data_IF_507722765277
#
_entry.id   IF_507722765277
#
_cell.length_a   1.000
_cell.length_b   1.000
_cell.length_c   1.000
_cell.angle_alpha   90.00
_cell.angle_beta   90.00
_cell.angle_gamma   90.00
#
_symmetry.space_group_name_H-M   'P 1'
#
loop_
_entity.id
_entity.type
_entity.pdbx_description
1 polymer ?
#
# COMPACT_ATOMS: atom_id res chain seq x y z
N UNK A 1 -64.52 -11.61 -15.96
CA UNK A 1 -64.72 -11.66 -17.20
C UNK A 1 -65.96 -11.60 -17.03
N UNK A 2 -66.67 -11.46 -17.66
CA UNK A 2 -68.40 -11.59 -17.74
C UNK A 2 -68.56 -12.60 -18.69
N UNK A 3 -70.22 -13.56 -17.69
CA UNK A 3 -69.84 -14.93 -18.32
C UNK A 3 -71.06 -14.63 -19.69
N UNK A 4 -70.75 -15.33 -20.49
CA UNK A 4 -71.09 -15.56 -21.96
C UNK A 4 -72.18 -16.47 -21.46
N UNK A 5 -73.64 -16.24 -22.65
CA UNK A 5 -74.60 -17.39 -22.29
C UNK A 5 -74.88 -18.04 -23.48
N UNK A 6 -74.62 -19.85 -23.70
CA UNK A 6 -75.51 -20.59 -25.05
C UNK A 6 -76.35 -21.44 -24.11
N UNK A 7 -77.39 -21.39 -25.09
CA UNK A 7 -78.59 -22.24 -24.91
C UNK A 7 -78.53 -23.51 -25.47
N UNK A 8 -78.87 -24.85 -25.07
CA UNK A 8 -79.05 -26.31 -25.54
C UNK A 8 -79.96 -26.66 -24.70
N UNK A 9 -80.55 -26.94 -25.60
CA UNK A 9 -82.13 -28.19 -24.76
C UNK A 9 -83.15 -27.14 -24.46
N UNK A 10 -83.03 -26.50 -24.89
CA UNK A 10 -84.05 -25.40 -24.16
C UNK A 10 -83.73 -24.71 -22.67
N UNK A 11 -82.42 -24.55 -22.37
CA UNK A 11 -81.94 -24.64 -21.16
C UNK A 11 -80.54 -23.50 -21.50
N UNK A 12 -80.50 -22.29 -20.49
CA UNK A 12 -79.01 -21.29 -21.01
C UNK A 12 -78.39 -21.82 -19.70
N UNK A 13 -77.00 -21.54 -20.70
CA UNK A 13 -75.87 -22.23 -19.75
C UNK A 13 -74.92 -21.04 -19.81
N UNK A 14 -74.52 -20.50 -18.43
CA UNK A 14 -72.87 -19.67 -18.46
C UNK A 14 -71.81 -20.05 -18.94
N UNK A 15 -70.65 -19.50 -19.82
CA UNK A 15 -69.41 -20.26 -19.59
C UNK A 15 -68.43 -18.74 -19.89
N UNK A 16 -67.06 -18.95 -19.54
CA UNK A 16 -66.17 -18.08 -20.04
C UNK A 16 -65.55 -18.29 -21.09
N UNK A 17 -65.24 -17.59 -22.03
CA UNK A 17 -63.94 -17.81 -23.10
C UNK A 17 -62.92 -17.45 -22.19
N UNK A 18 -61.60 -17.72 -21.96
CA UNK A 18 -60.28 -17.85 -21.14
C UNK A 18 -59.62 -18.38 -21.98
N UNK A 19 -58.12 -17.42 -21.65
CA UNK A 19 -57.02 -17.63 -22.52
C UNK A 19 -56.22 -18.46 -21.84
N UNK A 20 -55.29 -18.88 -23.00
CA UNK A 20 -54.81 -20.30 -23.38
C UNK A 20 -54.47 -21.00 -21.78
N UNK A 21 -53.57 -19.40 -20.91
CA UNK A 21 -53.27 -19.34 -19.46
C UNK A 21 -54.03 -19.53 -18.16
N UNK A 22 -54.82 -19.09 -18.58
CA UNK A 22 -56.29 -18.83 -17.23
C UNK A 22 -56.89 -20.37 -17.26
N UNK A 23 -57.35 -20.93 -18.65
CA UNK A 23 -57.84 -22.21 -18.89
C UNK A 23 -56.60 -23.11 -18.06
N UNK A 24 -55.39 -22.98 -18.33
CA UNK A 24 -54.78 -23.94 -17.40
C UNK A 24 -54.25 -23.71 -15.68
N UNK A 25 -54.81 -22.69 -15.39
CA UNK A 25 -54.91 -22.36 -13.91
C UNK A 25 -56.19 -22.95 -13.22
N UNK A 26 -57.40 -22.31 -13.80
CA UNK A 26 -58.57 -23.14 -13.50
C UNK A 26 -58.53 -24.36 -13.75
N UNK A 27 -58.01 -25.30 -14.76
CA UNK A 27 -57.84 -26.81 -15.29
C UNK A 27 -57.10 -27.05 -14.02
N UNK A 28 -55.67 -26.51 -13.38
CA UNK A 28 -55.15 -27.45 -12.32
C UNK A 28 -55.49 -27.23 -10.87
N UNK A 29 -56.35 -26.19 -10.52
CA UNK A 29 -56.87 -25.71 -9.47
C UNK A 29 -58.11 -26.85 -8.99
N UNK A 30 -59.22 -27.40 -10.44
CA UNK A 30 -60.05 -28.42 -10.69
C UNK A 30 -59.77 -29.94 -10.47
N UNK A 31 -58.45 -30.03 -10.90
CA UNK A 31 -57.95 -31.40 -11.49
C UNK A 31 -56.81 -31.57 -10.60
N UNK A 32 -56.35 -32.36 -9.32
CA UNK A 32 -55.43 -32.67 -8.71
C UNK A 32 -54.11 -33.60 -9.69
N UNK A 33 -55.08 -34.27 -10.29
CA UNK A 33 -54.07 -35.13 -11.63
C UNK A 33 -53.11 -34.08 -12.23
N UNK A 34 -53.84 -33.09 -13.24
CA UNK A 34 -53.32 -31.99 -13.94
C UNK A 34 -52.16 -31.51 -12.74
N UNK A 35 -52.34 -30.92 -11.83
CA UNK A 35 -51.62 -29.78 -11.63
C UNK A 35 -50.38 -31.10 -10.17
N UNK A 36 -50.39 -32.54 -10.31
CA UNK A 36 -49.50 -33.41 -10.07
C UNK A 36 -48.09 -33.30 -11.11
N UNK A 37 -48.80 -33.79 -12.59
CA UNK A 37 -48.48 -33.83 -13.90
C UNK A 37 -47.55 -32.54 -13.98
N UNK A 38 -48.20 -31.23 -13.67
CA UNK A 38 -47.77 -29.80 -13.66
C UNK A 38 -46.13 -29.79 -12.90
N UNK A 39 -46.57 -30.11 -11.30
CA UNK A 39 -45.57 -30.35 -11.36
C UNK A 39 -44.41 -31.09 -10.81
N UNK A 40 -44.51 -32.18 -11.37
CA UNK A 40 -43.50 -33.53 -12.05
C UNK A 40 -42.57 -32.73 -13.11
N UNK A 41 -43.24 -31.98 -14.07
CA UNK A 41 -43.09 -31.23 -15.21
C UNK A 41 -41.77 -30.16 -14.59
N UNK A 42 -42.17 -29.31 -13.82
CA UNK A 42 -41.51 -28.75 -13.44
C UNK A 42 -40.04 -28.94 -12.63
N UNK A 43 -40.30 -30.06 -12.05
CA UNK A 43 -39.21 -30.35 -11.25
C UNK A 43 -38.25 -30.92 -12.17
N UNK A 44 -39.03 -32.25 -13.15
CA UNK A 44 -37.71 -32.48 -14.22
C UNK A 44 -36.83 -31.52 -14.91
N UNK A 45 -37.94 -29.75 -15.50
CA UNK A 45 -37.15 -28.32 -15.90
C UNK A 45 -36.38 -27.93 -14.62
N UNK A 46 -36.37 -28.26 -13.23
CA UNK A 46 -35.52 -27.36 -12.41
C UNK A 46 -34.25 -28.79 -12.45
N UNK A 47 -34.47 -29.47 -12.11
CA UNK A 47 -33.60 -30.61 -12.52
C UNK A 47 -32.21 -30.82 -13.70
N UNK A 48 -33.35 -30.01 -14.90
CA UNK A 48 -32.03 -30.07 -16.06
C UNK A 48 -31.50 -28.55 -16.02
N UNK A 49 -32.37 -27.69 -15.51
CA UNK A 49 -31.96 -26.18 -14.81
C UNK A 49 -30.40 -25.93 -14.27
N UNK A 50 -30.46 -26.77 -13.03
CA UNK A 50 -29.50 -27.26 -12.30
C UNK A 50 -28.19 -27.86 -13.18
N UNK A 51 -27.47 -26.91 -13.62
CA UNK A 51 -25.79 -27.18 -14.85
C UNK A 51 -25.77 -28.82 -13.62
N UNK A 52 -25.07 -29.57 -14.23
CA UNK A 52 -24.18 -30.53 -13.12
C UNK A 52 -23.16 -29.72 -13.38
N UNK A 53 -22.86 -28.75 -12.89
CA UNK A 53 -21.50 -28.31 -12.42
C UNK A 53 -21.32 -29.36 -10.98
N UNK A 54 -20.47 -30.06 -11.87
CA UNK A 54 -19.62 -31.14 -10.61
C UNK A 54 -19.03 -29.98 -9.60
N UNK A 55 -19.66 -29.55 -8.55
CA UNK A 55 -19.32 -29.16 -7.64
C UNK A 55 -18.35 -30.20 -6.47
N UNK A 56 -17.00 -30.17 -6.91
CA UNK A 56 -16.31 -31.18 -6.35
C UNK A 56 -16.28 -31.27 -5.16
N UNK A 57 -16.90 -32.66 -4.22
CA UNK A 57 -17.19 -32.42 -3.01
C UNK A 57 -15.52 -32.40 -1.80
N UNK A 58 -14.25 -32.91 -2.75
CA UNK A 58 -13.19 -32.57 -2.08
C UNK A 58 -12.15 -31.43 -2.89
N UNK A 59 -11.31 -30.35 -2.19
CA UNK A 59 -10.99 -29.39 -2.42
C UNK A 59 -9.70 -29.84 -3.23
N UNK A 60 -9.04 -31.15 -3.02
CA UNK A 60 -8.06 -31.80 -4.60
C UNK A 60 -8.68 -31.81 -5.39
N UNK A 61 -9.58 -32.31 -5.65
CA UNK A 61 -10.33 -33.02 -7.04
C UNK A 61 -10.89 -31.48 -7.81
N UNK A 62 -11.15 -30.63 -6.99
CA UNK A 62 -11.56 -29.02 -7.46
C UNK A 62 -9.77 -28.52 -8.50
N UNK A 63 -9.06 -28.69 -7.67
CA UNK A 63 -7.53 -28.03 -8.16
C UNK A 63 -7.09 -28.80 -9.26
N UNK A 64 -7.47 -30.58 -9.34
CA UNK A 64 -6.96 -31.21 -10.36
C UNK A 64 -7.68 -30.91 -11.62
N UNK A 65 -8.69 -30.29 -11.46
CA UNK A 65 -9.95 -30.33 -12.76
C UNK A 65 -9.35 -29.05 -13.15
N UNK A 66 -9.50 -28.09 -12.50
CA UNK A 66 -8.82 -26.64 -12.60
C UNK A 66 -7.50 -26.50 -13.93
N UNK A 67 -6.42 -27.11 -13.20
CA UNK A 67 -5.30 -27.45 -13.91
C UNK A 67 -5.25 -28.00 -14.76
N UNK A 68 -6.40 -29.53 -15.19
CA UNK A 68 -6.43 -29.93 -16.52
C UNK A 68 -6.84 -28.69 -17.42
N UNK A 69 -7.95 -28.01 -17.32
CA UNK A 69 -8.53 -27.03 -17.77
C UNK A 69 -7.99 -26.06 -18.43
N UNK A 70 -6.77 -25.90 -17.41
CA UNK A 70 -5.88 -24.85 -17.97
C UNK A 70 -4.74 -25.15 -19.18
N UNK A 71 -4.30 -26.50 -18.82
CA UNK A 71 -3.76 -26.97 -19.36
C UNK A 71 -4.15 -27.21 -21.26
N UNK A 72 -5.51 -27.45 -20.81
CA UNK A 72 -6.23 -27.47 -22.52
C UNK A 72 -6.39 -26.38 -23.08
N UNK A 73 -6.34 -24.79 -21.76
CA UNK A 73 -6.49 -23.91 -22.75
C UNK A 73 -5.44 -23.41 -23.40
N UNK A 74 -4.36 -23.84 -23.02
CA UNK A 74 -2.70 -23.64 -22.94
C UNK A 74 -2.42 -24.51 -24.44
N UNK A 75 -3.01 -25.72 -24.56
CA UNK A 75 -2.95 -26.61 -25.64
C UNK A 75 -3.92 -26.38 -26.86
N UNK A 76 -4.43 -25.29 -26.65
CA UNK A 76 -5.76 -25.01 -27.53
C UNK A 76 -5.13 -23.14 -28.17
N UNK A 77 -4.41 -23.01 -27.69
CA UNK A 77 -4.05 -21.43 -27.53
C UNK A 77 -3.36 -21.23 -29.19
N UNK A 78 -2.59 -22.21 -29.96
CA UNK A 78 -2.28 -21.69 -30.55
C UNK A 78 -3.00 -22.07 -31.70
N UNK A 79 -4.22 -22.50 -31.95
CA UNK A 79 -5.51 -22.54 -32.84
C UNK A 79 -6.34 -21.62 -32.57
N UNK A 80 -6.63 -21.06 -31.42
CA UNK A 80 -7.09 -19.82 -31.60
C UNK A 80 -6.57 -18.38 -31.61
N UNK A 81 -5.53 -18.12 -31.62
CA UNK A 81 -4.82 -16.96 -31.70
C UNK A 81 -4.14 -17.27 -33.64
N UNK A 82 -4.54 -18.49 -34.40
CA UNK A 82 -4.65 -18.53 -35.95
C UNK A 82 -5.97 -17.98 -36.56
N UNK A 83 -6.88 -18.38 -35.31
CA UNK A 83 -8.58 -17.79 -36.23
C UNK A 83 -8.61 -16.10 -36.21
N UNK A 84 -7.66 -15.54 -34.87
CA UNK A 84 -8.11 -14.23 -34.78
C UNK A 84 -7.09 -13.15 -35.98
N UNK A 85 -6.42 -13.77 -36.52
CA UNK A 85 -5.30 -13.48 -37.47
C UNK A 85 -5.61 -13.59 -38.61
N UNK A 86 -6.76 -13.77 -38.99
CA UNK A 86 -7.45 -14.54 -40.63
C UNK A 86 -8.67 -13.43 -40.88
N UNK A 87 -9.31 -13.16 -39.74
CA UNK A 87 -10.93 -12.46 -39.59
C UNK A 87 -10.48 -10.76 -39.96
N UNK A 88 -9.29 -10.65 -39.32
CA UNK A 88 -9.20 -8.72 -39.35
C UNK A 88 -8.12 -8.69 -40.91
N UNK A 89 -7.76 -9.86 -41.59
CA UNK A 89 -7.33 -9.16 -42.76
C UNK A 89 -8.24 -8.98 -44.47
N UNK A 90 -9.03 -9.52 -43.98
CA UNK A 90 -10.31 -9.86 -45.18
C UNK A 90 -10.82 -8.36 -45.54
N UNK A 91 -10.98 -7.50 -44.73
CA UNK A 91 -11.80 -6.02 -45.13
C UNK A 91 -11.21 -5.33 -45.95
N UNK A 92 -9.68 -5.18 -45.32
CA UNK A 92 -9.06 -3.95 -46.00
C UNK A 92 -7.83 -4.30 -46.91
N UNK A 93 -7.28 -3.48 -47.79
CA UNK A 93 -6.33 -3.83 -48.67
C UNK A 93 -5.46 -2.95 -48.42
N UNK A 94 -4.26 -2.72 -49.07
CA UNK A 94 -3.10 -2.05 -48.56
C UNK A 94 -3.13 -0.52 -49.79
N UNK A 95 -2.69 0.39 -49.71
CA UNK A 95 -2.60 1.59 -50.92
C UNK A 95 -2.27 0.86 -52.08
N UNK A 96 -1.01 -0.41 -51.63
CA UNK A 96 -0.10 -0.22 -53.08
C UNK A 96 -1.10 -1.61 -53.78
N UNK A 97 -1.77 -2.39 -53.29
CA UNK A 97 -2.67 -3.69 -53.98
C UNK A 97 -3.63 -2.81 -54.42
N UNK A 98 -4.43 -1.83 -53.82
CA UNK A 98 -5.20 -0.77 -54.59
C UNK A 98 -4.62 -0.46 -55.95
N UNK A 99 -3.61 0.23 -55.78
CA UNK A 99 -2.76 0.59 -56.47
C UNK A 99 -2.59 -0.12 -57.76
N UNK A 100 -2.36 -1.34 -57.44
CA UNK A 100 -2.32 -2.77 -58.47
C UNK A 100 -3.99 -3.10 -59.45
N UNK A 101 -4.61 -3.14 -58.39
CA UNK A 101 -5.96 -3.01 -58.99
C UNK A 101 -6.19 -2.66 -59.85
N UNK A 102 -6.22 -0.99 -59.65
CA UNK A 102 -6.56 0.09 -60.30
C UNK A 102 -5.92 0.73 -61.68
N UNK A 103 -5.07 -0.18 -61.56
CA UNK A 103 -3.94 -0.11 -62.59
C UNK A 103 -3.46 0.88 -62.81
N UNK A 104 -2.93 1.92 -61.78
CA UNK A 104 -1.98 2.92 -61.54
C UNK A 104 -1.12 3.50 -60.61
N UNK A 105 0.08 4.11 -61.01
CA UNK A 105 1.36 4.04 -60.49
C UNK A 105 1.14 4.86 -58.68
N UNK A 106 1.39 4.08 -57.54
CA UNK A 106 1.57 4.44 -56.10
C UNK A 106 1.50 5.81 -55.68
N UNK A 107 2.37 6.39 -56.44
CA UNK A 107 2.39 7.84 -56.34
C UNK A 107 1.64 8.37 -56.58
N UNK A 108 0.55 8.25 -57.88
CA UNK A 108 0.22 8.88 -58.67
C UNK A 108 -1.57 8.73 -57.87
N UNK A 109 -1.53 8.01 -57.63
CA UNK A 109 -2.84 7.80 -56.39
C UNK A 109 -2.57 8.56 -55.17
N UNK A 110 -2.02 8.70 -54.67
CA UNK A 110 -1.15 9.32 -53.33
C UNK A 110 -1.74 10.66 -53.91
N UNK A 111 -1.00 11.20 -54.87
CA UNK A 111 -0.78 12.24 -55.04
C UNK A 111 -2.37 13.08 -55.31
N UNK A 112 -3.22 11.75 -56.24
CA UNK A 112 -4.08 12.32 -56.34
C UNK A 112 -5.32 13.06 -55.47
N UNK A 113 -4.86 11.51 -54.10
CA UNK A 113 -5.83 11.91 -52.93
C UNK A 113 -5.42 12.69 -52.54
N UNK A 114 -4.36 13.43 -52.48
CA UNK A 114 -3.96 14.51 -51.90
C UNK A 114 -4.64 15.66 -52.24
N UNK A 115 -4.56 15.80 -53.46
CA UNK A 115 -5.34 16.78 -54.38
C UNK A 115 -7.26 16.98 -53.84
N UNK A 116 -7.08 16.14 -54.51
CA UNK A 116 -8.93 15.84 -53.89
C UNK A 116 -9.05 15.68 -52.76
N UNK A 117 -8.35 16.19 -51.55
CA UNK A 117 -8.46 16.90 -50.49
C UNK A 117 -9.34 15.40 -49.31
N UNK A 118 -8.80 14.03 -49.99
CA UNK A 118 -9.33 13.16 -49.39
C UNK A 118 -8.31 12.66 -48.22
N UNK A 119 -6.54 12.86 -48.69
CA UNK A 119 -5.76 12.77 -47.71
C UNK A 119 -4.81 13.48 -47.34
N UNK A 120 -4.04 14.27 -46.38
CA UNK A 120 -2.95 15.25 -45.69
C UNK A 120 -1.60 14.58 -45.26
N UNK A 121 -0.41 15.11 -45.59
CA UNK A 121 0.68 14.63 -45.00
C UNK A 121 1.09 15.33 -43.68
N UNK A 122 0.71 14.93 -43.05
CA UNK A 122 1.67 15.68 -41.26
C UNK A 122 2.81 14.84 -41.33
N UNK A 123 4.03 15.53 -40.82
CA UNK A 123 5.40 14.54 -40.45
C UNK A 123 5.79 13.34 -41.54
N UNK A 124 5.95 13.77 -42.94
CA UNK A 124 6.18 12.16 -43.07
C UNK A 124 5.05 10.97 -43.12
N UNK A 125 3.56 10.74 -42.62
CA UNK A 125 2.67 9.95 -42.50
C UNK A 125 0.97 10.56 -42.85
N UNK A 126 1.20 9.62 -43.87
CA UNK A 126 -0.50 10.00 -44.71
C UNK A 126 -1.37 10.23 -43.54
N UNK A 127 -2.54 11.11 -43.70
CA UNK A 127 -3.60 11.16 -42.97
C UNK A 127 -4.84 11.16 -43.47
N UNK A 128 -5.95 10.55 -43.22
CA UNK A 128 -7.35 10.72 -44.00
C UNK A 128 -8.19 11.71 -42.86
N UNK A 129 -8.53 13.10 -44.22
CA UNK A 129 -9.48 14.02 -43.04
C UNK A 129 -10.77 13.96 -42.81
N UNK A 130 -11.36 14.07 -41.20
CA UNK A 130 -12.04 13.92 -41.30
C UNK A 130 -13.70 13.36 -42.15
N UNK A 131 -13.81 14.05 -43.01
CA UNK A 131 -14.78 13.65 -44.09
C UNK A 131 -15.00 12.51 -44.74
N UNK A 132 -13.48 12.13 -44.24
CA UNK A 132 -13.55 10.64 -45.24
C UNK A 132 -14.02 9.48 -44.37
N UNK A 133 -14.33 10.28 -43.34
CA UNK A 133 -14.54 8.48 -42.11
C UNK A 133 -15.93 8.76 -42.17
N UNK A 134 -17.01 9.29 -42.68
CA UNK A 134 -17.89 9.24 -43.32
C UNK A 134 -18.92 7.78 -44.15
N UNK A 135 -17.77 7.39 -45.13
CA UNK A 135 -18.17 6.61 -46.18
C UNK A 135 -17.68 5.31 -45.95
N UNK A 136 -16.73 5.04 -44.74
CA UNK A 136 -16.26 3.94 -44.82
C UNK A 136 -15.25 3.18 -45.99
N UNK A 137 -14.75 4.46 -46.12
CA UNK A 137 -13.02 4.13 -47.39
C UNK A 137 -11.52 4.18 -46.80
N UNK A 138 -11.58 4.32 -45.95
CA UNK A 138 -9.87 4.57 -45.02
C UNK A 138 -10.02 3.52 -43.56
N UNK A 139 -9.49 2.90 -43.33
CA UNK A 139 -9.36 2.59 -42.12
C UNK A 139 -7.34 2.88 -41.67
N UNK A 140 -7.43 3.80 -40.40
CA UNK A 140 -5.86 3.94 -40.33
C UNK A 140 -5.68 2.77 -39.41
N UNK A 141 -5.28 1.99 -40.09
CA UNK A 141 -3.73 1.00 -39.32
C UNK A 141 -3.02 1.36 -38.62
N UNK A 142 -2.66 2.28 -37.68
CA UNK A 142 -1.56 2.68 -36.80
C UNK A 142 -0.85 1.79 -36.29
N UNK A 143 -0.26 0.76 -36.75
CA UNK A 143 0.55 -0.52 -36.54
C UNK A 143 1.50 -0.11 -35.67
N UNK A 144 0.89 0.47 -34.18
CA UNK A 144 2.15 0.26 -33.15
C UNK A 144 1.89 -1.18 -32.88
N UNK A 145 3.24 -1.37 -33.22
CA UNK A 145 3.49 -2.98 -32.93
C UNK A 145 3.13 -3.00 -31.28
N UNK A 146 3.12 -4.06 -31.05
CA UNK A 146 2.33 -4.47 -29.60
C UNK A 146 3.33 -4.67 -28.87
N UNK A 147 5.14 -4.15 -29.41
CA UNK A 147 6.25 -4.02 -28.33
C UNK A 147 5.77 -3.23 -27.41
N UNK A 148 4.68 -2.26 -27.40
CA UNK A 148 4.81 -1.03 -26.46
C UNK A 148 4.52 -1.36 -25.53
N UNK A 149 3.87 -2.16 -25.07
CA UNK A 149 2.98 -2.70 -23.65
C UNK A 149 3.60 -3.83 -22.68
N UNK A 150 4.80 -4.25 -23.37
CA UNK A 150 5.81 -5.23 -23.26
C UNK A 150 7.19 -4.54 -22.61
N UNK A 151 7.40 -3.32 -23.12
CA UNK A 151 8.53 -3.16 -22.52
C UNK A 151 8.17 -2.25 -20.74
N UNK A 152 7.29 -1.93 -20.72
CA UNK A 152 6.65 -1.41 -19.39
C UNK A 152 6.99 -2.81 -18.60
N UNK A 153 5.81 -3.48 -19.00
CA UNK A 153 6.15 -5.13 -17.82
C UNK A 153 7.11 -5.65 -17.73
N UNK A 154 7.79 -5.22 -18.69
CA UNK A 154 9.29 -6.16 -18.96
C UNK A 154 10.28 -5.26 -18.31
N UNK A 155 10.54 -3.99 -18.00
CA UNK A 155 10.97 -2.97 -17.70
C UNK A 155 10.82 -2.54 -16.18
N UNK A 156 9.35 -2.63 -15.31
CA UNK A 156 8.91 -2.41 -13.76
C UNK A 156 9.98 -3.64 -12.87
N UNK A 157 9.99 -4.59 -13.30
CA UNK A 157 11.10 -5.30 -12.09
C UNK A 157 12.22 -4.87 -12.25
N UNK A 158 13.48 -4.36 -13.67
CA UNK A 158 14.29 -3.78 -13.36
C UNK A 158 14.12 -2.13 -12.29
N UNK A 159 13.23 -1.64 -12.79
CA UNK A 159 12.83 -0.51 -11.64
C UNK A 159 12.79 -0.60 -10.66
N UNK A 160 11.54 -1.45 -9.93
CA UNK A 160 11.78 -2.07 -8.51
C UNK A 160 13.12 -1.85 -8.08
N UNK A 161 14.40 -2.71 -8.83
CA UNK A 161 15.47 -3.33 -8.04
C UNK A 161 16.25 -2.37 -8.09
N UNK A 162 16.20 -1.02 -8.78
CA UNK A 162 17.06 0.38 -8.93
C UNK A 162 16.53 1.05 -7.48
N UNK A 163 15.04 1.01 -7.30
CA UNK A 163 14.65 1.87 -6.35
C UNK A 163 14.88 1.18 -5.34
N UNK A 164 14.97 -0.30 -5.08
CA UNK A 164 15.14 -0.77 -3.66
C UNK A 164 16.81 -0.46 -3.58
N UNK A 165 17.13 -1.04 -4.49
CA UNK A 165 18.78 -0.78 -4.50
C UNK A 165 19.07 0.35 -4.01
N UNK A 166 18.40 2.13 -4.55
CA UNK A 166 18.87 2.80 -3.77
C UNK A 166 18.24 3.26 -2.52
N UNK A 167 16.93 2.54 -2.28
CA UNK A 167 16.40 2.70 -0.50
C UNK A 167 17.48 2.40 0.35
N UNK A 168 18.15 1.01 -0.39
CA UNK A 168 19.05 0.04 0.57
C UNK A 168 20.46 0.51 0.65
N UNK A 169 20.86 1.30 -0.61
CA UNK A 169 22.23 1.71 -0.52
C UNK A 169 21.65 3.44 0.82
N UNK A 170 20.80 4.09 0.58
CA UNK A 170 20.55 5.64 0.86
C UNK A 170 20.54 5.06 2.73
N UNK A 171 19.78 3.58 2.91
CA UNK A 171 19.52 3.37 4.29
C UNK A 171 21.08 2.63 5.04
N UNK A 172 22.11 2.15 3.95
CA UNK A 172 22.99 1.60 4.43
C UNK A 172 24.54 2.90 4.66
N UNK A 173 24.14 3.87 3.16
CA UNK A 173 25.07 4.98 3.44
C UNK A 173 24.45 6.02 4.36
N UNK A 174 22.87 5.94 5.57
CA UNK A 174 22.70 7.07 6.68
C UNK A 174 23.46 5.98 7.65
N UNK A 175 23.48 4.52 7.61
CA UNK A 175 23.53 3.70 8.90
C UNK A 175 25.35 3.73 8.62
N UNK A 176 25.83 3.57 7.69
CA UNK A 176 27.02 4.08 7.61
C UNK A 176 28.02 4.79 8.30
N UNK A 177 27.16 5.99 8.07
CA UNK A 177 28.17 7.30 8.16
C UNK A 177 27.63 7.97 9.98
N UNK A 178 28.13 7.60 10.91
CA UNK A 178 28.86 7.28 12.47
C UNK A 178 28.13 9.04 12.44
N UNK A 179 28.97 9.95 11.70
CA UNK A 179 28.21 11.22 11.78
C UNK A 179 26.97 11.35 12.04
N UNK A 180 25.83 10.54 11.36
CA UNK A 180 24.72 10.74 11.91
C UNK A 180 24.40 10.48 13.17
N UNK A 181 24.71 9.83 13.72
CA UNK A 181 24.74 9.18 14.79
C UNK A 181 25.33 10.65 16.17
N UNK A 182 26.39 11.02 15.74
CA UNK A 182 27.12 12.06 16.94
C UNK A 182 26.29 13.66 16.20
N UNK A 183 25.56 13.59 15.18
CA UNK A 183 24.76 14.57 14.90
C UNK A 183 23.13 14.79 15.45
N UNK A 184 22.92 13.30 15.12
CA UNK A 184 21.37 12.60 15.97
C UNK A 184 21.75 13.32 17.71
N UNK A 185 22.63 13.59 18.19
CA UNK A 185 22.75 14.21 19.08
C UNK A 185 22.45 15.40 19.69
N UNK A 186 23.05 15.95 18.16
CA UNK A 186 22.86 17.78 18.38
C UNK A 186 21.77 18.08 17.56
N UNK A 187 21.10 17.22 16.59
CA UNK A 187 19.61 17.26 16.09
C UNK A 187 18.24 17.36 16.64
N UNK A 188 18.43 16.26 18.02
CA UNK A 188 17.90 16.25 19.42
C UNK A 188 17.50 17.07 19.97
N UNK A 189 18.73 18.14 20.39
CA UNK A 189 18.72 19.13 20.98
C UNK A 189 18.50 20.55 20.41
N UNK A 190 17.79 20.71 18.91
CA UNK A 190 16.72 21.49 18.57
C UNK A 190 15.73 21.66 18.53
N UNK A 191 14.97 20.81 18.75
CA UNK A 191 13.42 20.84 19.30
C UNK A 191 13.33 21.33 20.64
N UNK A 192 12.80 22.62 21.18
CA UNK A 192 12.88 23.28 22.28
C UNK A 192 12.46 22.31 23.77
N UNK A 193 11.90 21.60 23.86
CA UNK A 193 11.14 20.75 24.24
C UNK A 193 11.65 19.69 24.93
N UNK A 194 12.64 18.98 24.07
CA UNK A 194 13.74 17.79 24.99
C UNK A 194 14.84 18.28 25.79
N UNK A 195 15.06 19.67 25.51
CA UNK A 195 16.34 20.19 26.37
C UNK A 195 15.87 20.36 27.79
N UNK A 196 15.11 20.87 28.16
CA UNK A 196 14.48 21.06 29.36
C UNK A 196 14.13 19.52 30.13
N UNK A 197 13.45 18.17 29.13
CA UNK A 197 13.20 17.17 29.80
C UNK A 197 14.85 16.34 30.11
N UNK A 198 15.99 16.70 29.19
CA UNK A 198 17.17 16.16 29.83
C UNK A 198 17.81 16.80 30.74
N UNK A 199 17.62 18.16 30.73
CA UNK A 199 17.99 18.77 31.93
C UNK A 199 17.50 18.78 33.45
N UNK A 200 16.67 18.09 33.37
CA UNK A 200 15.31 17.71 34.53
C UNK A 200 15.57 16.09 34.67
N UNK A 201 15.91 15.28 33.91
CA UNK A 201 16.35 13.80 33.83
C UNK A 201 17.81 14.05 34.28
N UNK A 202 18.69 14.86 33.80
CA UNK A 202 20.14 14.71 34.52
C UNK A 202 20.11 15.03 36.01
N UNK A 203 19.38 15.88 36.91
CA UNK A 203 19.36 16.43 37.60
C UNK A 203 18.77 15.62 38.37
N UNK A 204 17.72 14.98 38.20
CA UNK A 204 16.64 13.55 39.24
C UNK A 204 18.06 12.76 39.28
N UNK A 205 18.49 11.60 38.02
CA UNK A 205 19.35 10.76 38.26
C UNK A 205 20.64 11.29 38.77
N UNK A 206 20.99 11.97 38.76
CA UNK A 206 22.72 12.19 39.30
C UNK A 206 21.99 13.23 40.93
N UNK A 207 21.08 13.60 41.53
CA UNK A 207 20.39 13.83 43.28
C UNK A 207 20.55 12.22 43.46
N UNK A 208 19.65 11.29 42.92
CA UNK A 208 19.07 10.04 43.21
C UNK A 208 20.72 8.86 43.38
N UNK A 209 21.80 9.32 42.63
CA UNK A 209 22.61 8.50 42.50
C UNK A 209 23.36 8.85 43.53
N UNK A 210 23.32 10.21 43.84
CA UNK A 210 24.26 11.19 45.10
C UNK A 210 23.93 10.91 46.70
N UNK A 211 21.99 10.29 46.53
CA UNK A 211 21.78 10.38 47.77
C UNK A 211 21.93 8.96 48.17
N UNK A 212 21.83 7.77 46.90
CA UNK A 212 21.81 6.30 47.66
C UNK A 212 23.23 6.10 47.93
N UNK A 213 24.59 7.17 47.70
CA UNK A 213 25.88 6.73 48.10
C UNK A 213 26.20 7.49 49.10
N UNK A 214 25.80 8.87 49.41
CA UNK A 214 25.81 9.74 50.70
C UNK A 214 25.51 8.71 51.83
N UNK A 215 23.75 8.10 51.67
CA UNK A 215 23.13 7.32 52.42
C UNK A 215 24.00 6.44 53.03
N UNK A 216 24.63 5.29 52.10
CA UNK A 216 25.64 4.09 52.23
C UNK A 216 26.86 4.59 52.77
N UNK A 217 27.06 5.58 53.33
CA UNK A 217 28.32 6.77 53.71
C UNK A 217 29.04 6.84 52.74
N UNK A 218 29.55 6.73 51.39
CA UNK A 218 30.26 7.31 50.61
C UNK A 218 30.89 8.27 51.15
N UNK A 219 32.00 9.19 51.14
CA UNK A 219 32.34 10.72 51.01
C UNK A 219 32.04 11.32 49.88
N UNK A 220 31.66 12.59 49.98
CA UNK A 220 31.30 13.05 48.63
C UNK A 220 32.00 13.24 47.93
N UNK A 221 33.53 13.28 47.65
CA UNK A 221 34.35 13.04 46.72
C UNK A 221 34.80 12.09 46.15
N UNK A 222 34.32 11.02 46.96
CA UNK A 222 34.30 9.93 46.30
C UNK A 222 33.19 9.28 44.95
N UNK A 223 31.80 9.93 45.97
CA UNK A 223 30.67 9.85 45.28
C UNK A 223 30.76 10.75 43.77
N UNK A 224 31.07 12.07 44.04
CA UNK A 224 31.05 12.44 42.77
C UNK A 224 32.36 12.40 41.23
N UNK A 225 33.60 11.50 42.50
CA UNK A 225 34.68 10.58 40.98
C UNK A 225 33.80 9.88 40.42
N UNK A 226 32.72 9.08 41.16
CA UNK A 226 32.14 7.77 40.47
C UNK A 226 31.17 8.31 39.29
N UNK A 227 30.89 9.43 39.27
CA UNK A 227 29.99 10.12 38.23
C UNK A 227 30.76 10.14 36.52
N UNK A 228 32.16 10.74 37.09
CA UNK A 228 33.26 10.42 36.32
C UNK A 228 33.75 9.00 35.12
N UNK A 229 34.06 9.74 33.60
CA UNK A 229 33.82 8.22 33.29
C UNK A 229 35.98 7.88 33.41
N UNK A 230 35.78 6.20 34.39
CA UNK A 230 36.99 5.91 34.36
C UNK A 230 37.23 5.09 33.35
N UNK A 231 38.04 5.84 32.17
CA UNK A 231 38.74 5.27 31.23
C UNK A 231 39.39 3.78 31.36
N UNK A 232 39.10 3.33 30.44
CA UNK A 232 39.55 1.83 30.42
C UNK A 232 38.81 0.46 31.65
N UNK A 233 38.14 0.03 30.96
CA UNK A 233 37.75 -1.26 30.67
C UNK A 233 37.11 -2.02 29.67
N UNK A 234 37.53 -3.28 28.82
CA UNK A 234 36.79 -3.39 27.23
C UNK A 234 35.55 -3.74 27.71
N UNK A 235 34.71 -4.05 29.05
CA UNK A 235 33.36 -4.99 29.22
C UNK A 235 32.12 -3.65 29.93
N UNK A 236 32.46 -2.10 30.52
CA UNK A 236 31.49 -1.94 30.36
C UNK A 236 30.66 -1.11 29.35
N UNK A 237 29.23 -1.81 29.03
CA UNK A 237 28.33 -1.82 28.47
C UNK A 237 28.11 -0.11 28.71
N UNK A 238 28.29 0.37 27.46
CA UNK A 238 27.66 1.86 26.44
C UNK A 238 26.43 2.25 27.07
N UNK A 239 26.11 2.00 28.44
CA UNK A 239 24.90 2.41 29.20
C UNK A 239 24.53 3.55 29.88
N UNK A 240 25.38 4.52 29.99
CA UNK A 240 25.11 5.71 30.04
C UNK A 240 25.41 6.64 28.85
N UNK A 241 24.98 7.31 28.26
CA UNK A 241 24.78 8.45 27.58
C UNK A 241 25.92 9.56 28.21
N UNK A 242 26.84 9.81 27.04
CA UNK A 242 28.24 10.22 27.38
C UNK A 242 28.02 11.50 27.46
N UNK A 243 27.37 12.22 28.41
CA UNK A 243 26.85 13.31 28.37
C UNK A 243 27.47 14.24 28.89
N UNK A 244 28.50 14.73 27.65
CA UNK A 244 29.93 15.51 27.67
C UNK A 244 29.23 17.07 28.99
N UNK A 245 28.25 17.13 28.79
CA UNK A 245 27.82 18.43 30.39
C UNK A 245 27.76 17.93 31.26
N UNK A 246 27.36 16.60 31.79
CA UNK A 246 27.77 16.49 33.35
C UNK A 246 29.18 15.80 33.72
N UNK A 247 29.67 15.36 32.65
CA UNK A 247 30.83 15.38 32.64
C UNK A 247 32.08 16.72 33.25
N UNK A 248 31.84 17.86 32.60
CA UNK A 248 32.10 19.04 33.15
C UNK A 248 31.92 19.34 34.06
N UNK A 249 30.83 19.47 34.32
CA UNK A 249 29.92 19.97 35.28
C UNK A 249 30.61 19.42 37.15
N UNK A 250 30.52 17.51 37.03
CA UNK A 250 31.22 17.03 38.04
C UNK A 250 32.64 17.40 38.26
N UNK A 251 33.24 16.83 36.91
CA UNK A 251 34.94 17.94 37.19
C UNK A 251 35.30 19.39 37.66
N UNK A 252 34.15 20.41 37.63
CA UNK A 252 34.10 21.37 38.08
C UNK A 252 33.44 21.68 39.32
N UNK A 253 32.41 20.76 39.80
CA UNK A 253 31.91 20.34 41.30
C UNK A 253 33.05 19.76 42.26
N UNK A 254 33.79 18.91 41.19
CA UNK A 254 34.95 17.69 42.38
C UNK A 254 36.29 18.99 42.30
N UNK A 255 36.47 19.55 41.56
CA UNK A 255 37.32 20.77 41.83
C UNK A 255 37.21 21.91 42.91
N UNK A 256 36.10 22.33 42.88
CA UNK A 256 35.88 23.55 43.85
C UNK A 256 35.88 22.89 45.04
N UNK A 257 34.86 21.91 45.33
CA UNK A 257 34.83 20.77 46.66
C UNK A 257 36.26 20.72 47.52
N UNK A 258 36.94 20.32 46.45
CA UNK A 258 38.52 19.15 46.77
C UNK A 258 39.55 20.84 46.90
N UNK A 259 38.87 21.56 46.80
CA UNK A 259 39.56 22.92 47.25
C UNK A 259 39.21 23.77 48.92
N UNK A 260 37.86 23.04 49.25
CA UNK A 260 37.09 23.23 50.27
C UNK A 260 36.29 24.00 50.05
N UNK A 261 35.40 24.37 49.08
CA UNK A 261 34.08 25.40 48.95
C UNK A 261 33.22 24.26 48.99
N UNK A 262 31.90 25.20 49.33
CA UNK A 262 30.48 24.49 49.75
C UNK A 262 30.71 23.56 48.42
N UNK A 263 29.72 22.80 48.67
CA UNK A 263 29.15 21.89 47.81
C UNK A 263 28.20 22.61 46.77
N UNK A 264 26.95 23.26 47.58
CA UNK A 264 25.95 24.16 47.47
C UNK A 264 26.69 25.05 46.67
N UNK A 265 27.33 25.90 46.85
CA UNK A 265 28.25 26.79 46.01
C UNK A 265 29.21 26.49 44.88
N UNK A 266 29.68 25.16 44.83
CA UNK A 266 30.22 24.63 43.62
C UNK A 266 29.90 23.80 42.45
N UNK A 267 28.21 23.82 42.59
CA UNK A 267 27.39 23.42 41.47
C UNK A 267 26.75 25.03 40.64
N UNK A 268 26.27 24.50 39.38
CA UNK A 268 26.29 25.32 38.34
C UNK A 268 25.00 25.20 38.63
N UNK A 269 24.25 26.55 37.92
CA UNK A 269 22.71 26.57 37.81
C UNK A 269 22.28 25.66 36.54
N UNK A 270 23.31 25.29 35.84
CA UNK A 270 23.22 24.63 34.46
C UNK A 270 22.28 23.25 35.04
N UNK A 271 22.63 22.76 36.40
CA UNK A 271 22.57 21.20 36.49
C UNK A 271 21.79 21.39 37.56
N UNK A 272 22.07 22.15 38.92
CA UNK A 272 20.67 22.57 39.27
C UNK A 272 20.34 24.13 39.89
N UNK A 273 19.24 24.33 39.35
CA UNK A 273 18.40 25.48 39.60
C UNK A 273 18.81 25.99 41.18
N UNK A 274 18.26 27.56 41.07
CA UNK A 274 18.38 28.11 42.28
C UNK A 274 17.60 27.93 43.35
N UNK A 275 16.66 27.14 43.64
CA UNK A 275 15.59 26.56 44.62
C UNK A 275 16.52 25.13 45.16
N UNK A 276 17.15 24.10 44.00
CA UNK A 276 17.95 23.08 44.44
C UNK A 276 19.11 23.46 45.27
N UNK A 277 19.71 24.36 44.80
CA UNK A 277 21.32 24.71 45.19
C UNK A 277 20.95 25.29 47.01
N UNK A 278 19.53 26.54 46.68
CA UNK A 278 18.94 26.34 48.50
C UNK A 278 18.97 25.78 49.47
N UNK A 279 18.63 24.28 49.16
CA UNK A 279 18.16 22.97 49.39
C UNK A 279 19.39 22.13 49.56
N UNK A 280 20.35 22.03 48.80
CA UNK A 280 21.61 21.94 49.44
C UNK A 280 22.41 22.55 50.12
N UNK A 281 22.23 23.91 50.32
CA UNK A 281 23.27 24.48 51.48
C UNK A 281 22.52 24.59 52.74
N UNK A 282 20.98 24.46 52.77
CA UNK A 282 20.42 24.07 53.86
C UNK A 282 20.96 22.48 54.65
N UNK A 283 21.10 21.56 53.51
CA UNK A 283 21.54 19.96 53.86
C UNK A 283 22.62 20.15 54.03
N UNK A 284 23.96 20.54 53.72
CA UNK A 284 25.20 21.03 54.07
C UNK A 284 25.49 21.58 55.27
N UNK A 285 24.99 22.29 55.89
CA UNK A 285 24.83 23.40 56.97
C UNK A 285 24.48 22.31 58.08
N UNK A 286 23.16 21.61 57.92
CA UNK A 286 22.09 20.54 58.89
C UNK A 286 23.02 19.29 58.88
N UNK A 287 24.10 19.21 57.88
CA UNK A 287 24.46 17.52 57.94
C UNK A 287 23.69 16.55 57.28
N UNK A 288 22.76 16.94 56.64
CA UNK A 288 21.31 15.80 56.11
C UNK A 288 21.27 16.39 54.30
N UNK A 289 22.60 16.31 53.91
CA UNK A 289 22.66 16.53 52.04
C UNK A 289 21.97 15.46 51.53
N UNK A 290 21.81 14.29 52.11
CA UNK A 290 21.58 13.32 51.65
C UNK A 290 19.76 12.86 51.52
N UNK A 291 19.77 13.71 52.75
CA UNK A 291 17.74 13.95 52.71
C UNK A 291 17.43 14.95 51.74
N UNK A 292 17.96 16.19 51.79
CA UNK A 292 17.85 17.36 50.88
C UNK A 292 17.94 16.53 49.04
N UNK A 293 18.89 16.11 49.06
CA UNK A 293 18.94 15.53 47.20
C UNK A 293 17.91 14.17 46.93
N UNK A 294 17.23 14.03 47.89
CA UNK A 294 15.95 12.67 47.70
C UNK A 294 14.87 13.81 47.11
N UNK A 295 14.79 14.86 48.51
CA UNK A 295 14.00 15.72 47.35
C UNK A 295 13.74 16.59 46.38
N UNK A 296 15.10 16.54 46.10
CA UNK A 296 15.03 17.33 44.88
C UNK A 296 15.13 16.09 43.61
N UNK A 297 15.25 14.86 43.93
CA UNK A 297 15.22 13.98 43.17
C UNK A 297 13.57 13.32 42.61
N UNK A 298 12.61 13.20 43.59
CA UNK A 298 11.03 13.30 43.68
C UNK A 298 10.96 14.41 43.13
#
# INVERSE_FOLDING_TARGET
IEPLKFEYRNQWFDYYELNKRDTFVVVARLSPEFTAAVVDRWQALENRQKPTALIPQSFSEALMLAAQLQAEKERNAPKVAFVDHYVEVGTSKSFRETAKILKIPERALVNRLVEDKYLYRQSGVLLPYQSAHTKDLFTVKTGTAEHGHNFLKQNIGILLFFVLSFFLFYYFYLKRQTWFHQKKNQLISITPIFGTIQKLSRLVNFSQSLQIMLQAGVPLNQALDSFLPRTQTWQTKKTLVNDIILDKEVRSILQWVSQGYAFSDSVSSDLFPMEAQQMLQIGEQSGKLALMLEHIAD
#
